data_IF_354475117185
#
_entry.id   IF_354475117185
#
_cell.length_a   1.000
_cell.length_b   1.000
_cell.length_c   1.000
_cell.angle_alpha   90.00
_cell.angle_beta   90.00
_cell.angle_gamma   90.00
#
_symmetry.space_group_name_H-M   'P 1'
#
loop_
_entity.id
_entity.type
_entity.pdbx_description
1 polymer ?
#
# COMPACT_ATOMS: atom_id res chain seq x y z
N UNK A 1 7.60 16.04 -0.64
CA UNK A 1 6.26 16.20 -1.14
C UNK A 1 5.38 16.06 -2.39
N UNK A 2 5.96 16.45 -3.50
CA UNK A 2 5.57 16.93 -4.57
C UNK A 2 5.34 15.02 -5.74
N UNK A 3 7.16 14.62 -5.23
CA UNK A 3 7.40 13.05 -5.73
C UNK A 3 5.99 12.30 -4.91
N UNK A 4 5.76 12.10 -4.23
CA UNK A 4 5.10 11.17 -3.33
C UNK A 4 3.07 11.18 -3.69
N UNK A 5 2.98 12.56 -4.12
CA UNK A 5 1.96 12.84 -4.83
C UNK A 5 1.72 12.05 -6.21
N UNK A 6 3.07 12.34 -7.18
CA UNK A 6 2.91 11.93 -8.87
C UNK A 6 2.87 10.36 -8.42
N UNK A 7 3.50 9.76 -7.38
CA UNK A 7 3.86 8.12 -6.56
C UNK A 7 2.02 7.65 -6.78
N UNK A 8 2.08 8.38 -6.22
CA UNK A 8 -0.10 8.29 -5.97
C UNK A 8 -0.84 8.24 -6.42
N UNK A 9 -0.58 9.29 -7.93
CA UNK A 9 -1.66 9.11 -8.98
C UNK A 9 -1.28 8.11 -9.60
N UNK A 10 -0.27 7.81 -9.95
CA UNK A 10 0.86 6.48 -11.00
C UNK A 10 0.30 5.14 -10.11
N UNK A 11 -0.03 4.95 -8.39
CA UNK A 11 -0.66 4.00 -8.05
C UNK A 11 -2.13 4.20 -8.07
N UNK A 12 -2.57 4.94 -8.31
CA UNK A 12 -4.15 4.78 -8.54
C UNK A 12 -4.03 4.20 -10.05
N UNK A 13 -3.33 4.53 -10.73
CA UNK A 13 -3.50 4.56 -12.15
C UNK A 13 -3.13 2.72 -12.10
N UNK A 14 -2.68 2.07 -11.59
CA UNK A 14 -1.72 0.84 -11.28
C UNK A 14 -3.10 -0.01 -11.27
N UNK A 15 -3.55 0.78 -9.89
CA UNK A 15 -4.93 -0.19 -9.62
C UNK A 15 -6.32 -0.10 -10.39
N UNK A 16 -6.46 0.61 -11.37
CA UNK A 16 -7.34 1.16 -12.27
C UNK A 16 -6.80 -0.18 -13.56
N UNK A 17 -5.59 0.07 -14.11
CA UNK A 17 -5.55 -1.18 -14.54
C UNK A 17 -5.40 -2.75 -14.52
N UNK A 18 -5.12 -2.85 -13.09
CA UNK A 18 -5.08 -3.85 -12.63
C UNK A 18 -6.88 -4.26 -12.15
N UNK A 19 -7.40 -3.60 -11.98
CA UNK A 19 -8.87 -4.56 -11.97
C UNK A 19 -9.49 -4.02 -13.66
N UNK A 20 -9.21 -3.89 -14.53
CA UNK A 20 -9.36 -3.73 -15.49
C UNK A 20 -8.92 -5.37 -15.93
N UNK A 21 -7.96 -5.18 -15.89
CA UNK A 21 -7.18 -6.47 -16.41
C UNK A 21 -8.10 -8.02 -15.35
N UNK A 22 -8.38 -7.97 -14.37
CA UNK A 22 -9.02 -8.53 -13.70
C UNK A 22 -10.45 -9.21 -14.24
N UNK A 23 -11.05 -7.84 -14.36
CA UNK A 23 -12.31 -8.20 -15.68
C UNK A 23 -12.59 -8.99 -16.40
N UNK A 24 -11.32 -8.78 -17.11
CA UNK A 24 -10.72 -9.73 -18.91
C UNK A 24 -10.44 -11.11 -18.22
N UNK A 25 -10.10 -11.32 -17.62
CA UNK A 25 -8.99 -12.80 -17.27
C UNK A 25 -10.01 -13.86 -16.44
N UNK A 26 -11.35 -13.70 -16.36
CA UNK A 26 -12.49 -14.45 -15.80
C UNK A 26 -12.04 -14.11 -14.27
N UNK A 27 -12.97 -13.57 -13.82
CA UNK A 27 -12.81 -13.30 -12.02
C UNK A 27 -12.73 -14.22 -11.19
N UNK A 28 -11.13 -14.25 -11.08
CA UNK A 28 -10.69 -15.31 -10.31
C UNK A 28 -10.49 -15.35 -8.72
N UNK A 29 -11.05 -15.66 -7.54
CA UNK A 29 -10.89 -15.27 -6.22
C UNK A 29 -9.61 -14.68 -5.73
N UNK A 30 -8.28 -15.50 -6.65
CA UNK A 30 -7.03 -14.96 -6.66
C UNK A 30 -6.61 -13.38 -7.00
N UNK A 31 -7.59 -12.85 -8.01
CA UNK A 31 -7.43 -11.31 -8.95
C UNK A 31 -8.14 -10.86 -7.88
N UNK A 32 -9.22 -11.22 -7.21
CA UNK A 32 -10.07 -9.90 -6.58
C UNK A 32 -9.51 -9.86 -5.04
N UNK A 33 -8.85 -10.83 -4.35
CA UNK A 33 -7.81 -10.78 -3.83
C UNK A 33 -6.82 -9.91 -3.76
N UNK A 34 -6.27 -9.88 -4.43
CA UNK A 34 -4.64 -9.19 -5.20
C UNK A 34 -5.44 -7.38 -5.35
N UNK A 35 -6.51 -7.49 -5.91
CA UNK A 35 -7.55 -6.29 -5.98
C UNK A 35 -7.41 -5.40 -4.66
N UNK A 36 -8.06 -6.03 -3.81
CA UNK A 36 -8.43 -5.61 -2.19
C UNK A 36 -6.83 -5.48 -1.76
N UNK A 37 -5.89 -6.17 -1.72
CA UNK A 37 -4.80 -5.71 -1.47
C UNK A 37 -3.77 -4.19 -1.85
N UNK A 38 -4.04 -4.47 -2.67
CA UNK A 38 -3.60 -2.97 -3.50
C UNK A 38 -4.36 -1.86 -3.36
N UNK A 39 -6.10 -1.99 -2.73
CA UNK A 39 -6.33 -0.89 -2.64
C UNK A 39 -6.37 -0.66 -1.12
N UNK A 40 -6.18 -1.32 -0.27
CA UNK A 40 -5.25 -1.34 1.04
C UNK A 40 -4.10 -0.37 0.88
N UNK A 41 -3.08 -0.99 0.48
CA UNK A 41 -1.90 -0.28 0.02
C UNK A 41 -2.33 1.44 -0.81
N UNK A 42 -2.73 1.65 -1.57
CA UNK A 42 -3.36 2.82 -2.24
C UNK A 42 -3.98 3.70 -0.99
N UNK A 43 -4.94 3.34 -0.20
CA UNK A 43 -5.14 4.16 1.25
C UNK A 43 -4.18 4.31 2.05
N UNK A 44 -3.41 3.25 2.42
CA UNK A 44 -2.23 3.65 3.41
C UNK A 44 -1.66 4.82 2.70
N UNK A 45 -0.69 4.40 1.51
CA UNK A 45 0.01 5.90 0.45
C UNK A 45 -1.16 7.34 0.58
N UNK A 46 -2.43 7.36 0.41
CA UNK A 46 -3.12 8.39 0.49
C UNK A 46 -3.11 8.73 1.85
N UNK A 47 -2.88 7.85 2.88
CA UNK A 47 -2.88 8.38 4.65
C UNK A 47 -1.70 9.41 4.61
N UNK A 48 -0.54 8.22 4.05
CA UNK A 48 0.84 8.87 4.27
C UNK A 48 1.06 10.55 3.58
N UNK A 49 0.57 10.53 2.29
CA UNK A 49 0.62 12.08 1.28
C UNK A 49 -0.47 13.22 1.68
N UNK A 50 -1.01 12.64 2.18
CA UNK A 50 -2.11 13.66 2.84
C UNK A 50 -2.49 13.65 4.77
N UNK A 51 -1.24 13.15 5.27
CA UNK A 51 -1.62 13.12 6.65
C UNK A 51 -3.03 12.73 7.02
N UNK A 52 -3.75 11.46 6.61
CA UNK A 52 -5.19 11.28 7.01
C UNK A 52 -4.67 9.92 7.56
N UNK A 53 -5.40 10.04 9.17
CA UNK A 53 -5.38 8.65 9.44
C UNK A 53 -6.59 7.80 9.15
N UNK A 54 -6.17 6.76 8.85
CA UNK A 54 -8.08 5.63 8.12
C UNK A 54 -7.87 4.49 8.87
N UNK A 55 -6.79 3.68 9.19
CA UNK A 55 -6.87 2.71 10.31
C UNK A 55 -5.43 2.71 11.32
N UNK A 56 -5.52 2.09 12.58
CA UNK A 56 -4.75 2.26 13.32
C UNK A 56 -3.08 1.51 13.35
N UNK A 57 -2.11 2.56 14.11
CA UNK A 57 -0.57 2.12 13.66
C UNK A 57 -0.26 0.57 13.67
N UNK A 58 -1.13 -0.31 14.62
CA UNK A 58 -1.36 -1.61 14.59
C UNK A 58 -1.31 -2.86 13.25
N UNK A 59 -2.92 -1.98 12.63
CA UNK A 59 -3.02 -2.71 11.84
C UNK A 59 -2.21 -2.39 10.45
N UNK A 60 -0.99 -1.50 10.41
CA UNK A 60 -0.18 -1.03 9.59
C UNK A 60 1.16 -1.86 9.74
N UNK A 61 1.34 -2.40 10.82
CA UNK A 61 2.13 -2.69 11.48
C UNK A 61 2.07 -4.40 10.91
N UNK A 62 1.22 -4.92 10.76
CA UNK A 62 0.54 -6.47 10.08
C UNK A 62 1.06 -6.12 8.70
N UNK A 63 -0.23 -5.55 8.49
CA UNK A 63 -0.22 -5.28 6.68
C UNK A 63 1.46 -4.80 5.97
N UNK A 64 2.28 -3.98 6.52
CA UNK A 64 3.61 -3.90 5.78
C UNK A 64 4.75 -5.03 5.35
N UNK A 65 4.78 -6.19 6.30
CA UNK A 65 5.45 -7.26 6.00
C UNK A 65 4.56 -7.83 5.08
N UNK A 66 3.21 -7.74 5.27
CA UNK A 66 2.70 -8.68 4.42
C UNK A 66 2.05 -8.16 2.90
N UNK A 67 1.67 -7.00 2.89
CA UNK A 67 2.09 -6.74 1.57
C UNK A 67 3.67 -6.85 0.86
N UNK A 68 4.71 -6.68 1.18
CA UNK A 68 6.09 -6.96 0.91
C UNK A 68 6.26 -8.39 0.41
N UNK A 69 5.14 -9.73 0.55
CA UNK A 69 5.75 -11.11 0.61
C UNK A 69 4.28 -11.25 -0.42
N UNK A 70 3.33 -10.83 -0.45
CA UNK A 70 2.39 -11.08 -1.46
C UNK A 70 2.61 -10.85 -2.53
N UNK A 71 2.89 -10.11 -3.46
CA UNK A 71 3.76 -10.06 -4.74
C UNK A 71 4.55 -11.53 -5.17
N UNK A 72 5.39 -11.70 -4.28
CA UNK A 72 5.71 -13.53 -4.22
C UNK A 72 4.84 -14.44 -4.25
N UNK A 73 4.38 -14.81 -3.36
CA UNK A 73 3.45 -15.41 -3.31
C UNK A 73 2.37 -15.59 -4.12
N UNK A 74 1.66 -15.00 -5.30
CA UNK A 74 0.94 -14.65 -6.16
C UNK A 74 1.59 -14.53 -7.45
N UNK A 75 3.14 -14.02 -7.79
CA UNK A 75 3.73 -15.00 -8.55
C UNK A 75 4.33 -16.72 -8.44
N UNK A 76 4.26 -17.00 -7.13
CA UNK A 76 4.81 -18.34 -6.81
C UNK A 76 3.33 -19.69 -7.19
N UNK A 77 2.30 -19.19 -7.66
CA UNK A 77 0.87 -19.84 -7.84
C UNK A 77 0.63 -19.18 -9.04
N UNK A 78 1.38 -18.98 -10.02
CA UNK A 78 0.34 -18.19 -11.36
C UNK A 78 2.05 -19.09 -12.17
N UNK A 79 2.98 -19.17 -12.01
CA UNK A 79 4.34 -18.93 -12.67
C UNK A 79 4.00 -20.18 -13.49
N UNK A 80 4.91 -20.46 -15.03
CA UNK A 80 4.91 -21.90 -15.40
C UNK A 80 6.49 -21.66 -15.57
N UNK A 81 6.77 -22.78 -14.62
CA UNK A 81 8.20 -23.17 -14.56
C UNK A 81 9.11 -22.93 -16.36
N UNK A 82 8.55 -22.96 -17.65
CA UNK A 82 9.02 -22.47 -18.55
C UNK A 82 9.59 -20.85 -19.01
N UNK A 83 8.85 -20.23 -18.37
CA UNK A 83 8.86 -18.74 -18.06
C UNK A 83 9.84 -17.97 -16.81
N UNK A 84 10.27 -18.83 -16.52
CA UNK A 84 11.16 -18.17 -15.20
C UNK A 84 11.78 -17.22 -15.05
N UNK A 85 12.92 -16.83 -16.05
CA UNK A 85 13.82 -15.79 -16.05
C UNK A 85 12.65 -14.68 -16.55
N UNK A 86 12.30 -15.23 -17.34
CA UNK A 86 11.09 -13.42 -17.79
C UNK A 86 10.51 -12.65 -17.13
N UNK A 87 9.06 -13.90 -16.19
CA UNK A 87 8.71 -13.30 -15.10
C UNK A 87 9.88 -12.99 -14.25
N UNK A 88 10.68 -13.45 -13.37
CA UNK A 88 11.42 -13.28 -12.81
C UNK A 88 12.06 -11.69 -12.56
N UNK A 89 12.32 -11.08 -13.79
CA UNK A 89 12.79 -10.11 -14.41
C UNK A 89 12.28 -9.02 -14.17
N UNK A 90 10.31 -9.16 -14.81
CA UNK A 90 9.44 -8.80 -14.67
C UNK A 90 9.24 -7.97 -13.27
N UNK A 91 9.12 -9.40 -12.38
CA UNK A 91 8.38 -9.35 -10.37
C UNK A 91 9.69 -8.41 -10.06
N UNK A 92 11.05 -8.34 -10.19
CA UNK A 92 11.88 -7.96 -9.72
C UNK A 92 12.03 -6.50 -9.98
N UNK A 93 11.60 -6.09 -11.60
CA UNK A 93 11.08 -4.89 -11.76
C UNK A 93 10.00 -4.11 -10.78
N UNK A 94 8.97 -5.02 -11.24
CA UNK A 94 7.62 -4.14 -10.66
C UNK A 94 8.07 -4.11 -8.87
N UNK A 95 8.84 -5.09 -8.26
CA UNK A 95 8.74 -4.76 -7.23
C UNK A 95 9.71 -3.76 -6.51
N UNK A 96 10.76 -3.11 -7.57
CA UNK A 96 11.37 -2.01 -7.35
C UNK A 96 10.97 -0.76 -7.55
N UNK A 97 9.84 -0.85 -8.45
CA UNK A 97 9.17 0.33 -9.20
C UNK A 97 7.76 0.64 -8.04
N UNK A 98 7.29 -0.32 -7.49
CA UNK A 98 5.84 0.02 -7.34
C UNK A 98 5.96 -0.83 -5.57
N UNK A 99 6.51 -1.69 -5.20
CA UNK A 99 6.52 -2.58 -4.20
C UNK A 99 7.37 -1.92 -2.76
N UNK A 100 8.36 -1.29 -3.62
CA UNK A 100 9.60 -0.63 -2.23
C UNK A 100 8.99 0.08 -2.10
N UNK A 101 8.93 1.30 -2.86
CA UNK A 101 7.85 2.84 -2.83
C UNK A 101 6.81 3.13 -1.46
N UNK A 102 5.97 1.73 -2.39
CA UNK A 102 4.88 1.76 -1.47
C UNK A 102 5.02 1.18 0.10
N UNK A 103 5.67 0.45 0.34
CA UNK A 103 6.13 -0.31 1.65
C UNK A 103 6.72 0.63 2.48
N UNK A 104 8.26 1.91 1.67
CA UNK A 104 8.29 2.89 2.43
C UNK A 104 7.41 3.94 3.05
N UNK A 105 6.53 3.93 2.21
CA UNK A 105 5.25 5.15 2.50
C UNK A 105 4.22 4.43 3.27
N UNK A 106 4.10 3.11 3.55
CA UNK A 106 3.77 2.19 4.60
C UNK A 106 3.99 2.17 5.88
N UNK A 107 5.56 2.40 5.84
CA UNK A 107 6.61 2.36 7.25
C UNK A 107 6.55 3.46 7.67
N UNK A 108 6.69 4.62 7.01
CA UNK A 108 6.98 5.87 7.43
C UNK A 108 5.31 6.43 7.99
N UNK A 109 4.07 5.93 7.69
CA UNK A 109 3.02 6.76 7.74
C UNK A 109 3.11 6.00 9.61
N UNK A 110 3.21 4.89 9.44
CA UNK A 110 2.71 4.05 11.12
C UNK A 110 3.88 4.92 11.74
N UNK A 111 5.23 5.58 11.30
CA UNK A 111 5.58 6.70 12.34
C UNK A 111 5.41 8.10 12.86
N UNK A 112 4.63 8.31 11.71
CA UNK A 112 3.29 9.60 11.28
C UNK A 112 2.24 9.94 12.40
N UNK A 113 1.57 8.26 12.70
CA UNK A 113 0.60 8.10 13.64
C UNK A 113 0.41 8.55 15.00
N UNK A 114 1.52 8.84 15.53
CA UNK A 114 2.07 9.59 17.08
C UNK A 114 1.77 11.07 16.77
N UNK A 115 2.35 11.83 15.98
CA UNK A 115 2.12 12.90 15.67
C UNK A 115 1.08 13.59 15.40
N UNK A 116 0.06 13.28 14.41
CA UNK A 116 -1.41 13.70 14.03
C UNK A 116 -2.24 12.97 15.34
N UNK A 117 -2.03 12.19 16.13
CA UNK A 117 -2.47 11.91 16.84
C UNK A 117 -2.78 13.28 17.72
N UNK A 118 -1.40 13.43 18.45
CA UNK A 118 -1.19 14.84 19.70
C UNK A 118 -1.82 15.94 18.30
N UNK A 119 -1.40 16.45 17.90
CA UNK A 119 -2.48 17.19 16.72
C UNK A 119 -3.62 17.52 16.74
N UNK A 120 -3.90 16.40 16.95
CA UNK A 120 -6.05 16.40 16.90
C UNK A 120 -6.11 16.54 18.34
N UNK A 121 -5.30 16.29 19.52
CA UNK A 121 -5.96 16.87 21.06
C UNK A 121 -5.39 18.38 20.88
N UNK A 122 -7.03 19.24 20.80
CA UNK A 122 -6.70 20.74 20.92
C UNK A 122 -6.26 20.70 22.67
N UNK A 123 -5.70 21.66 23.46
CA UNK A 123 -5.61 21.79 24.70
C UNK A 123 -6.67 22.21 25.52
N UNK A 124 -7.51 21.46 25.58
CA UNK A 124 -8.61 21.71 26.52
C UNK A 124 -8.65 21.42 28.00
N UNK A 125 -7.72 21.37 28.43
CA UNK A 125 -7.18 21.36 29.90
C UNK A 125 -6.17 22.42 30.44
N UNK A 126 -6.36 23.49 30.02
CA UNK A 126 -5.60 24.68 30.89
C UNK A 126 -6.79 25.58 31.28
N UNK A 127 -8.08 25.43 31.89
CA UNK A 127 -8.58 26.09 32.49
C UNK A 127 -8.65 26.29 33.95
N UNK A 128 -7.71 26.91 34.38
CA UNK A 128 -7.78 27.75 35.83
C UNK A 128 -8.30 26.57 37.13
N UNK A 129 -7.11 26.28 37.74
CA UNK A 129 -7.12 26.84 39.19
C UNK A 129 -7.12 27.74 39.95
N UNK A 130 -7.93 28.33 40.78
CA UNK A 130 -7.79 29.73 41.39
C UNK A 130 -6.55 29.68 42.25
#
# INVERSE_FOLDING_TARGET
MRLWKLYFWFSIYNLIMAIRLTYQDALTLLSIIDCVVLLFAVIGLQGYVYRIQYFSAQFWRYFSPFFMVWPCLVTLMIIDMEAIETVAMALFSFLILTYIPMNVALYRYKTLHPTLTKAQQPESHQETQP
#
